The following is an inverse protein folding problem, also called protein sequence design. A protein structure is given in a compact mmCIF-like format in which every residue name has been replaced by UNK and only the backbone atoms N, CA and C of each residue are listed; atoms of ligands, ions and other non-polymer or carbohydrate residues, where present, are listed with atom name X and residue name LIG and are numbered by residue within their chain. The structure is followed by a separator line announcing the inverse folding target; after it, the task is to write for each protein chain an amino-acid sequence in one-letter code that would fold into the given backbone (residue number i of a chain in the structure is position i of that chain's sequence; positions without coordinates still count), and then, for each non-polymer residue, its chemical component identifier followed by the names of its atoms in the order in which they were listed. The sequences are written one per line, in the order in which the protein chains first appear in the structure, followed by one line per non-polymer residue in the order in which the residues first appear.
data_IF_043099357430
#
_entry.id   IF_043099357430
#
_cell.length_a   1.000
_cell.length_b   1.000
_cell.length_c   1.000
_cell.angle_alpha   90.00
_cell.angle_beta   90.00
_cell.angle_gamma   90.00
#
_symmetry.space_group_name_H-M   'P 1'
#
loop_
_entity.id
_entity.type
_entity.pdbx_description
1 polymer ?
#
# COMPACT_ATOMS: atom_id res chain seq x y z
N UNK A 1 52.44 -22.55 -30.89
CA UNK A 1 51.67 -22.04 -31.24
C UNK A 1 50.24 -21.87 -30.53
N UNK A 2 49.81 -20.58 -30.32
CA UNK A 2 47.77 -20.80 -29.93
C UNK A 2 47.34 -21.77 -30.41
N UNK A 3 46.55 -21.59 -29.04
CA UNK A 3 45.21 -21.57 -28.64
C UNK A 3 44.90 -21.11 -27.34
N UNK A 4 44.02 -19.84 -27.26
CA UNK A 4 43.61 -19.32 -26.33
C UNK A 4 41.94 -20.06 -25.87
N UNK A 5 41.58 -20.56 -24.81
CA UNK A 5 40.01 -20.60 -25.31
C UNK A 5 39.34 -19.88 -23.99
N UNK A 6 39.06 -18.83 -23.91
CA UNK A 6 38.13 -18.14 -23.01
C UNK A 6 36.92 -19.32 -22.80
N UNK A 7 36.96 -18.94 -21.16
CA UNK A 7 36.04 -20.34 -21.11
C UNK A 7 35.35 -19.98 -19.67
N UNK A 8 34.39 -19.32 -19.82
CA UNK A 8 33.02 -18.92 -18.66
C UNK A 8 33.54 -18.79 -17.52
N UNK A 9 33.81 -17.51 -16.60
CA UNK A 9 33.18 -17.16 -15.34
C UNK A 9 31.76 -16.97 -15.46
N UNK A 10 31.50 -18.05 -15.19
CA UNK A 10 29.93 -17.62 -14.70
C UNK A 10 29.39 -17.00 -13.13
N UNK A 11 29.65 -15.61 -13.20
CA UNK A 11 28.98 -14.77 -12.38
C UNK A 11 27.41 -14.66 -12.12
N UNK A 12 26.77 -15.82 -11.39
CA UNK A 12 25.38 -15.85 -10.49
C UNK A 12 25.73 -14.52 -9.80
N UNK A 13 24.74 -13.67 -10.76
CA UNK A 13 24.82 -12.20 -9.54
C UNK A 13 23.38 -12.63 -9.59
N UNK A 14 23.07 -13.23 -8.54
CA UNK A 14 21.05 -12.87 -7.67
C UNK A 14 21.19 -11.34 -7.37
N UNK A 15 20.26 -10.63 -8.16
CA UNK A 15 19.80 -10.03 -7.81
C UNK A 15 18.54 -9.89 -7.13
N UNK A 16 19.12 -9.53 -5.72
CA UNK A 16 18.28 -9.29 -4.39
C UNK A 16 17.23 -8.09 -4.65
N UNK A 17 16.22 -7.98 -5.75
CA UNK A 17 15.15 -7.26 -5.56
C UNK A 17 14.18 -7.49 -4.68
N UNK A 18 14.81 -7.12 -3.41
CA UNK A 18 13.79 -6.91 -2.34
C UNK A 18 13.22 -5.57 -1.66
N UNK A 19 12.58 -4.44 -2.48
CA UNK A 19 12.42 -3.63 -2.12
C UNK A 19 10.49 -3.01 -1.67
N UNK A 20 9.99 -4.06 -1.67
CA UNK A 20 8.52 -4.19 -1.02
C UNK A 20 8.47 -3.43 0.35
N UNK A 21 8.07 -2.34 0.37
CA UNK A 21 7.87 -2.02 1.76
C UNK A 21 6.73 -2.47 2.07
N UNK A 22 6.63 -3.38 3.19
CA UNK A 22 5.44 -3.89 3.78
C UNK A 22 5.40 -3.41 4.68
N UNK A 23 4.29 -2.79 4.79
CA UNK A 23 3.47 -2.35 5.81
C UNK A 23 2.50 -3.03 7.08
N UNK A 24 2.64 -2.43 8.48
CA UNK A 24 2.14 -3.03 9.09
C UNK A 24 0.83 -3.62 9.43
N UNK A 25 0.34 -4.82 9.34
CA UNK A 25 -1.17 -5.00 9.53
C UNK A 25 -1.43 -4.21 10.46
N UNK A 26 -3.04 -3.80 10.33
CA UNK A 26 -3.72 -3.16 11.54
C UNK A 26 -4.12 -3.83 13.02
N UNK A 27 -4.56 -3.61 14.32
CA UNK A 27 -4.45 -3.91 14.93
C UNK A 27 -5.83 -3.30 15.66
N UNK A 28 -6.27 -3.84 16.30
CA UNK A 28 -7.41 -3.81 17.78
C UNK A 28 -7.20 -2.01 18.56
N UNK A 29 -6.09 -1.44 18.78
CA UNK A 29 -5.08 -0.41 19.15
C UNK A 29 -5.30 0.30 17.95
N UNK A 30 -5.32 0.60 16.83
CA UNK A 30 -5.07 1.17 15.13
C UNK A 30 -7.15 1.39 15.56
N UNK A 31 -7.75 0.57 15.51
CA UNK A 31 -8.95 0.87 15.66
C UNK A 31 -9.75 2.15 17.14
N UNK A 32 -9.25 1.73 17.93
CA UNK A 32 -9.46 2.67 18.84
C UNK A 32 -9.02 4.17 18.87
N UNK A 33 -7.48 4.56 18.26
CA UNK A 33 -7.32 5.40 18.18
C UNK A 33 -8.36 6.80 17.56
N UNK A 34 -8.94 5.75 16.34
CA UNK A 34 -9.99 6.51 15.54
C UNK A 34 -11.06 6.39 15.77
N UNK A 35 -11.71 5.63 16.92
CA UNK A 35 -12.96 5.41 17.42
C UNK A 35 -14.26 6.65 17.53
N UNK A 36 -13.22 8.00 17.59
CA UNK A 36 -13.84 8.82 18.16
C UNK A 36 -14.66 10.04 16.65
N UNK A 37 -13.27 9.52 15.71
CA UNK A 37 -14.11 10.32 14.36
C UNK A 37 -14.79 8.96 13.50
N UNK A 38 -15.05 7.63 14.08
CA UNK A 38 -15.48 6.99 13.51
C UNK A 38 -15.36 5.15 14.22
N UNK A 39 -16.61 5.49 14.96
CA UNK A 39 -17.44 4.60 15.93
C UNK A 39 -17.52 2.94 15.31
N UNK A 40 -18.41 3.24 14.04
CA UNK A 40 -18.60 2.01 13.89
C UNK A 40 -17.19 1.42 13.06
N UNK A 41 -16.66 1.92 12.82
CA UNK A 41 -14.88 0.70 12.23
C UNK A 41 -14.85 -0.17 12.83
N UNK A 42 -14.62 -1.49 12.12
CA UNK A 42 -14.37 -2.54 13.02
C UNK A 42 -13.15 -2.93 12.38
N UNK A 43 -12.47 -3.95 13.18
CA UNK A 43 -10.96 -3.95 13.09
C UNK A 43 -10.16 -4.78 11.59
N UNK A 44 -11.97 -5.44 11.13
CA UNK A 44 -12.20 -6.36 10.24
C UNK A 44 -12.54 -5.84 8.86
N UNK A 45 -12.82 -4.29 9.07
CA UNK A 45 -12.90 -3.49 8.02
C UNK A 45 -11.63 -2.99 7.91
N UNK A 46 -10.73 -2.50 8.66
CA UNK A 46 -9.42 -1.87 8.62
C UNK A 46 -8.58 -2.90 8.01
N UNK A 47 -8.98 -3.87 8.07
CA UNK A 47 -8.03 -5.25 8.34
C UNK A 47 -8.32 -5.47 6.41
N UNK A 48 -9.68 -5.16 6.14
CA UNK A 48 -9.81 -5.42 4.60
C UNK A 48 -9.65 -3.81 3.41
N UNK A 49 -9.67 -2.84 4.43
CA UNK A 49 -9.32 -1.76 3.62
C UNK A 49 -7.31 -1.97 3.68
N UNK A 50 -6.80 -2.54 4.40
CA UNK A 50 -5.17 -2.74 4.16
C UNK A 50 -4.95 -3.84 3.40
N UNK A 51 -5.41 -4.66 2.85
CA UNK A 51 -5.61 -5.38 1.73
C UNK A 51 -5.83 -5.18 0.72
N UNK A 52 -7.01 -4.15 0.62
CA UNK A 52 -7.27 -3.39 -0.66
C UNK A 52 -5.85 -2.62 -1.14
N UNK A 53 -5.74 -2.05 0.24
CA UNK A 53 -4.25 -0.97 -0.52
C UNK A 53 -3.38 -1.28 -0.73
N UNK A 54 -2.59 -2.77 -0.01
CA UNK A 54 -1.49 -3.51 -0.25
C UNK A 54 -1.84 -3.91 -1.75
N UNK A 55 -2.51 -4.43 -2.55
CA UNK A 55 -2.62 -5.09 -3.14
C UNK A 55 -3.21 -4.33 -4.55
N UNK A 56 -3.68 -3.15 -4.75
CA UNK A 56 -3.86 -2.27 -5.10
C UNK A 56 -2.94 -1.30 -5.80
N UNK A 57 -2.66 -0.34 -4.88
CA UNK A 57 -2.00 0.80 -5.29
C UNK A 57 -0.59 0.34 -5.30
N UNK A 58 0.23 -0.41 -5.17
CA UNK A 58 1.30 -0.33 -5.76
C UNK A 58 1.65 -1.40 -6.87
N UNK A 59 0.62 -0.84 -7.41
CA UNK A 59 0.20 -1.29 -9.40
C UNK A 59 1.15 -0.41 -10.02
N UNK A 60 1.15 0.83 -10.17
CA UNK A 60 1.33 1.51 -10.98
C UNK A 60 2.33 2.58 -10.23
N UNK A 61 2.40 2.59 -9.16
CA UNK A 61 3.85 3.38 -8.65
C UNK A 61 4.39 2.64 -7.14
N UNK A 62 5.39 3.02 -6.50
CA UNK A 62 5.62 2.29 -4.95
C UNK A 62 4.23 2.82 -4.10
N UNK A 63 4.02 1.99 -3.52
CA UNK A 63 3.13 1.66 -2.59
C UNK A 63 3.48 2.74 -1.21
N UNK A 64 2.58 4.08 -1.20
CA UNK A 64 2.86 4.95 -0.37
C UNK A 64 2.51 4.48 1.48
N UNK A 65 3.43 5.02 1.86
CA UNK A 65 3.62 4.99 3.57
C UNK A 65 2.06 5.94 4.35
N UNK A 66 1.44 5.42 4.37
CA UNK A 66 0.22 5.94 5.28
C UNK A 66 0.55 7.09 6.11
N UNK A 67 1.77 7.69 6.59
CA UNK A 67 1.53 8.59 7.22
C UNK A 67 3.01 9.67 6.51
N UNK A 68 2.88 9.34 4.89
CA UNK A 68 3.55 10.07 3.87
C UNK A 68 2.57 11.49 3.88
N UNK A 69 1.06 11.40 4.19
CA UNK A 69 0.10 12.61 4.03
C UNK A 69 -1.26 12.70 4.77
N UNK A 70 -1.21 14.18 4.96
CA UNK A 70 -2.46 14.49 5.84
C UNK A 70 -3.88 14.22 5.48
N UNK A 71 -4.37 13.98 6.55
CA UNK A 71 -5.98 13.41 6.53
C UNK A 71 -6.43 13.63 4.94
N UNK A 72 -6.46 15.39 4.94
CA UNK A 72 -7.05 16.31 4.25
C UNK A 72 -6.50 16.03 2.50
N UNK A 73 -5.13 15.55 2.54
CA UNK A 73 -4.30 15.26 1.33
C UNK A 73 -4.58 13.27 0.64
N UNK A 74 -5.00 12.71 1.75
CA UNK A 74 -5.41 11.40 1.58
C UNK A 74 -6.71 11.47 1.42
N UNK A 75 -7.68 11.90 2.14
CA UNK A 75 -9.57 12.66 1.34
C UNK A 75 -9.16 13.13 0.01
N UNK A 76 -8.41 13.39 -0.42
CA UNK A 76 -8.50 14.20 -2.05
C UNK A 76 -7.72 13.20 -3.33
N UNK A 77 -6.38 12.40 -2.46
CA UNK A 77 -5.71 11.58 -2.88
C UNK A 77 -5.97 9.91 -3.46
N UNK A 78 -6.99 9.57 -2.41
CA UNK A 78 -7.65 8.28 -2.68
C UNK A 78 -8.42 8.10 -3.58
N UNK A 79 -9.57 9.27 -3.56
CA UNK A 79 -10.41 8.94 -4.75
C UNK A 79 -9.82 9.77 -6.20
N UNK A 80 -9.15 10.41 -6.40
CA UNK A 80 -8.16 10.74 -7.37
C UNK A 80 -7.64 9.50 -7.92
N UNK A 81 -7.28 8.56 -7.25
CA UNK A 81 -6.21 7.01 -7.68
C UNK A 81 -7.05 6.04 -7.44
N UNK A 82 -8.13 5.91 -7.46
CA UNK A 82 -8.79 4.49 -7.26
C UNK A 82 -9.71 4.60 -8.79
N UNK A 83 -9.64 5.26 -9.76
CA UNK A 83 -10.05 5.47 -11.45
C UNK A 83 -9.03 5.20 -11.67
N UNK A 84 -7.64 5.91 -11.51
CA UNK A 84 -6.50 5.55 -12.18
C UNK A 84 -6.24 3.34 -11.93
N UNK A 85 -6.11 3.91 -10.78
CA UNK A 85 -6.21 2.02 -10.14
C UNK A 85 -7.20 0.85 -11.26
N UNK A 86 -8.15 1.36 -11.14
CA UNK A 86 -8.87 0.50 -11.94
C UNK A 86 -8.90 0.42 -13.54
N UNK A 87 -8.33 2.13 -13.62
CA UNK A 87 -7.69 1.53 -15.53
C UNK A 87 -6.28 1.30 -15.60
N UNK A 88 -5.89 0.69 -14.85
CA UNK A 88 -4.57 -0.53 -14.68
C UNK A 88 -5.06 -1.86 -14.04
N UNK A 89 -6.43 -2.79 -14.13
CA UNK A 89 -7.10 -3.56 -14.05
C UNK A 89 -6.61 -3.72 -12.35
N UNK A 90 -6.94 -3.18 -11.49
CA UNK A 90 -8.00 -3.10 -10.05
C UNK A 90 -9.34 -3.12 -10.35
N UNK A 91 -10.17 -3.68 -9.80
CA UNK A 91 -11.59 -3.45 -9.79
C UNK A 91 -12.27 -3.34 -8.41
N UNK A 92 -11.90 -1.61 -7.75
CA UNK A 92 -12.35 -0.78 -7.15
C UNK A 92 -13.44 -0.57 -7.01
N UNK A 93 -14.58 -1.10 -5.76
CA UNK A 93 -15.87 -0.28 -6.00
C UNK A 93 -16.29 0.96 -4.74
N UNK A 94 -17.22 2.15 -5.12
CA UNK A 94 -16.67 2.96 -4.08
C UNK A 94 -16.82 2.12 -2.66
N UNK A 95 -17.13 1.46 -2.24
CA UNK A 95 -17.03 0.36 -0.86
C UNK A 95 -15.86 0.36 -0.58
N UNK A 96 -14.81 -0.32 -1.41
CA UNK A 96 -13.62 -0.46 -1.42
C UNK A 96 -12.96 0.45 -1.31
N UNK A 97 -13.13 1.47 -2.13
CA UNK A 97 -12.28 3.47 -2.39
C UNK A 97 -12.57 3.71 -0.45
N UNK A 98 -13.68 3.62 -0.07
CA UNK A 98 -14.02 3.78 1.52
C UNK A 98 -13.32 3.12 2.45
N UNK A 99 -13.29 1.77 2.31
CA UNK A 99 -12.22 1.19 3.48
C UNK A 99 -10.92 1.09 3.23
N UNK A 100 -10.45 1.65 1.58
CA UNK A 100 -8.80 2.31 1.42
C UNK A 100 -8.54 3.17 2.30
N UNK A 101 -9.43 4.08 2.25
CA UNK A 101 -9.74 5.66 2.35
C UNK A 101 -9.15 5.59 4.54
N UNK A 102 -10.27 4.79 4.97
CA UNK A 102 -10.26 4.57 6.36
C UNK A 102 -9.26 3.70 7.00
N UNK A 103 -8.26 3.23 5.60
CA UNK A 103 -7.10 2.60 6.37
C UNK A 103 -6.11 3.50 6.22
N UNK A 104 -5.81 4.67 5.53
CA UNK A 104 -4.87 5.61 5.39
C UNK A 104 -4.83 6.54 6.40
N UNK A 105 -5.95 6.84 6.92
CA UNK A 105 -6.61 7.71 7.90
C UNK A 105 -6.20 7.15 9.14
N UNK A 106 -6.27 5.88 9.45
CA UNK A 106 -6.38 5.31 10.71
C UNK A 106 -4.54 5.05 11.26
N UNK A 107 -3.82 4.71 9.61
CA UNK A 107 -2.69 4.25 9.77
C UNK A 107 -1.83 5.65 9.72
N UNK A 108 -2.45 6.44 9.46
CA UNK A 108 -1.40 7.60 8.45
C UNK A 108 -1.13 9.13 10.25
N UNK A 109 -0.97 10.20 10.01
CA UNK A 109 -0.05 10.93 10.97
C UNK A 109 -1.40 11.38 11.76
N UNK A 110 -1.78 11.24 12.64
CA UNK A 110 -2.92 11.28 13.55
C UNK A 110 -2.59 13.21 13.86
N UNK A 111 -3.63 14.03 13.44
CA UNK A 111 -3.86 15.35 13.82
C UNK A 111 -3.25 15.36 15.73
N UNK A 112 -2.69 15.77 16.45
CA UNK A 112 -3.03 16.34 17.84
C UNK A 112 -3.85 16.78 18.38
#
# INVERSE_FOLDING_TARGET
MKVIKYGVVLSIAFLASCGSAQLASPTTSDVERVSTANPDLTLAELTKGYELYSANCNKCHGLEDPKAYTEEEWRRLVPAMVPKANRKGSTLTPSDENLILQYVLAMGPHAK
#
